data_IF_027246268356
#
_entry.id   IF_027246268356
#
_cell.length_a   1.000
_cell.length_b   1.000
_cell.length_c   1.000
_cell.angle_alpha   90.00
_cell.angle_beta   90.00
_cell.angle_gamma   90.00
#
_symmetry.space_group_name_H-M   'P 1'
#
loop_
_entity.id
_entity.type
_entity.pdbx_description
1 polymer ?
#
# COMPACT_ATOMS: atom_id res chain seq x y z
N UNK A 1 -1.69 -9.04 -4.65
CA UNK A 1 -1.77 -9.22 -3.69
C UNK A 1 -1.03 -8.17 -2.66
N UNK A 2 -1.82 -8.06 -1.22
CA UNK A 2 -1.45 -7.00 -0.52
C UNK A 2 -1.49 -7.04 0.90
N UNK A 3 -1.77 -6.68 1.61
CA UNK A 3 -1.13 -6.48 3.03
C UNK A 3 -1.29 -7.06 3.80
N UNK A 4 -0.82 -7.97 4.83
CA UNK A 4 -1.25 -9.07 5.41
C UNK A 4 -2.44 -8.68 6.88
N UNK A 5 -3.15 -9.93 7.19
CA UNK A 5 -3.96 -9.96 7.52
C UNK A 5 -3.46 -8.95 9.79
N UNK A 6 -4.39 -8.39 9.83
CA UNK A 6 -4.13 -7.41 11.03
C UNK A 6 -3.78 -6.54 10.86
N UNK A 7 -3.47 -5.87 9.36
CA UNK A 7 -2.78 -4.55 9.36
C UNK A 7 -4.29 -3.62 9.38
N UNK A 8 -3.85 -2.69 10.17
CA UNK A 8 -4.86 -1.67 10.31
C UNK A 8 -4.82 -0.47 9.21
N UNK A 9 -5.74 -0.45 8.97
CA UNK A 9 -5.94 0.74 8.05
C UNK A 9 -7.29 2.23 8.66
N UNK A 10 -6.97 3.18 8.61
CA UNK A 10 -7.57 3.88 9.09
C UNK A 10 -8.93 4.26 8.40
N UNK A 11 -9.70 4.43 9.52
CA UNK A 11 -11.53 4.66 9.12
C UNK A 11 -12.18 5.44 9.54
N UNK A 12 -13.59 6.13 9.55
CA UNK A 12 -13.96 6.59 10.27
C UNK A 12 -14.67 5.49 11.03
N UNK A 13 -14.66 6.06 12.61
CA UNK A 13 -14.58 5.43 13.95
C UNK A 13 -13.54 5.08 14.63
N UNK A 14 -12.28 4.46 13.72
CA UNK A 14 -11.31 4.17 14.09
C UNK A 14 -10.38 3.29 13.18
N UNK A 15 -9.39 2.89 13.64
CA UNK A 15 -8.42 1.95 12.51
C UNK A 15 -9.12 0.10 12.49
N UNK A 16 -9.41 0.15 11.29
CA UNK A 16 -9.84 -1.10 11.03
C UNK A 16 -8.95 -2.32 10.26
N UNK A 17 -9.02 -3.19 11.10
CA UNK A 17 -8.29 -4.77 10.21
C UNK A 17 -8.35 -4.78 8.88
N UNK A 18 -7.70 -4.84 7.87
CA UNK A 18 -7.97 -5.11 6.38
C UNK A 18 -8.71 -5.99 6.09
N UNK A 19 -8.53 -7.49 6.43
CA UNK A 19 -9.38 -8.73 6.30
C UNK A 19 -10.97 -8.25 6.56
N UNK A 20 -11.25 -7.16 7.66
CA UNK A 20 -12.51 -6.55 8.12
C UNK A 20 -13.34 -5.95 7.35
N UNK A 21 -12.07 -4.98 6.65
CA UNK A 21 -12.98 -3.92 5.77
C UNK A 21 -14.01 -4.83 4.38
N UNK A 22 -14.94 -4.30 4.13
CA UNK A 22 -15.88 -4.75 3.18
C UNK A 22 -16.33 -3.79 2.00
N UNK A 23 -16.88 -3.85 0.95
CA UNK A 23 -17.72 -3.37 -0.06
C UNK A 23 -18.50 -2.69 0.43
N UNK A 24 -18.26 -1.43 0.33
CA UNK A 24 -19.27 -0.16 0.71
C UNK A 24 -18.97 0.20 2.33
N UNK A 25 -17.78 -0.02 2.71
CA UNK A 25 -17.09 0.50 3.93
C UNK A 25 -16.67 1.49 3.38
N UNK A 26 -16.37 2.39 4.57
CA UNK A 26 -15.45 4.17 4.57
C UNK A 26 -14.22 3.77 4.57
N UNK A 27 -12.91 3.71 4.46
CA UNK A 27 -11.56 4.44 4.82
C UNK A 27 -11.48 5.92 4.87
N UNK A 28 -10.12 5.80 5.34
CA UNK A 28 -9.41 7.33 5.11
C UNK A 28 -8.64 6.90 3.78
N UNK A 29 -8.99 7.82 2.62
CA UNK A 29 -7.59 7.81 1.45
C UNK A 29 -7.37 9.35 0.93
N UNK A 30 -6.24 9.78 0.59
CA UNK A 30 -5.84 10.95 0.24
C UNK A 30 -5.34 10.81 -1.56
N UNK A 31 -4.87 11.91 -1.79
CA UNK A 31 -4.07 12.14 -3.09
C UNK A 31 -2.69 12.36 -3.45
N UNK A 32 -2.54 12.41 -1.67
CA UNK A 32 -0.35 12.89 -1.30
C UNK A 32 -0.22 14.61 -1.00
N UNK A 33 -1.08 15.27 -1.30
CA UNK A 33 -1.24 16.46 -1.08
C UNK A 33 -2.59 17.35 -0.19
N UNK A 34 -3.53 16.86 -0.48
CA UNK A 34 -4.64 17.38 0.38
C UNK A 34 -5.81 16.45 1.19
N UNK A 35 -4.74 15.86 2.43
CA UNK A 35 -5.74 15.67 3.84
C UNK A 35 -6.47 14.39 3.23
N UNK A 36 -6.93 13.49 4.42
CA UNK A 36 -7.77 12.55 4.40
C UNK A 36 -8.79 12.60 4.27
N UNK A 37 -9.78 12.10 3.45
CA UNK A 37 -11.23 12.42 3.47
C UNK A 37 -11.84 10.57 3.66
N UNK A 38 -13.15 10.68 3.93
CA UNK A 38 -13.63 9.15 3.91
C UNK A 38 -13.90 8.87 2.81
N UNK A 39 -13.51 7.70 2.25
CA UNK A 39 -13.51 6.91 0.34
C UNK A 39 -14.24 5.79 0.86
N UNK A 40 -15.37 5.71 -0.15
CA UNK A 40 -15.94 4.36 0.34
C UNK A 40 -15.09 3.00 -0.75
N UNK A 41 -15.59 1.84 -0.38
CA UNK A 41 -14.01 1.00 -0.50
C UNK A 41 -15.31 0.36 -2.07
N UNK A 42 -14.52 0.22 -3.14
CA UNK A 42 -15.20 -0.43 -4.27
C UNK A 42 -14.84 -1.94 -4.45
N UNK A 43 -13.82 -2.22 -4.02
CA UNK A 43 -12.89 -3.47 -3.81
C UNK A 43 -12.57 -3.86 -2.57
N UNK A 44 -12.54 -5.21 -2.35
CA UNK A 44 -12.33 -5.63 -1.06
C UNK A 44 -12.33 -7.32 -1.00
N UNK A 45 -11.39 -7.77 -1.31
CA UNK A 45 -10.93 -9.24 -1.32
C UNK A 45 -9.12 -9.35 -0.96
N UNK A 46 -9.09 -10.91 -1.14
CA UNK A 46 -7.88 -11.43 -0.46
C UNK A 46 -7.62 -13.30 -0.29
N UNK A 47 -6.30 -13.42 -0.07
CA UNK A 47 -6.36 -14.78 0.77
C UNK A 47 -6.46 -14.93 1.95
N UNK A 48 -7.27 -16.03 2.27
CA UNK A 48 -7.82 -16.17 3.88
C UNK A 48 -6.22 -17.12 4.19
N UNK A 49 -6.66 -16.78 5.33
CA UNK A 49 -5.28 -17.62 6.35
C UNK A 49 -6.10 -19.00 6.41
N UNK A 50 -4.85 -19.75 6.05
CA UNK A 50 -5.94 -21.50 5.95
C UNK A 50 -4.63 -22.58 5.70
N UNK A 51 -3.55 -22.40 6.06
CA UNK A 51 -2.43 -23.35 6.03
C UNK A 51 -1.45 -23.19 5.36
N UNK A 52 -1.21 -22.09 4.65
CA UNK A 52 0.11 -22.44 3.89
C UNK A 52 1.01 -20.75 4.07
N UNK A 53 2.37 -20.55 4.30
CA UNK A 53 3.22 -19.90 4.66
C UNK A 53 3.35 -18.99 2.90
N UNK A 54 3.08 -17.91 3.44
CA UNK A 54 3.59 -16.70 1.82
C UNK A 54 4.83 -16.08 1.52
N UNK A 55 5.87 -16.19 1.39
CA UNK A 55 6.70 -15.39 1.43
C UNK A 55 6.14 -13.99 1.19
N UNK A 56 6.66 -12.73 1.95
CA UNK A 56 6.07 -11.33 2.20
C UNK A 56 7.25 -10.39 2.90
N UNK A 57 6.87 -9.36 1.91
CA UNK A 57 7.91 -8.24 2.73
C UNK A 57 7.58 -7.80 4.15
N UNK A 58 8.50 -8.06 4.95
CA UNK A 58 8.09 -6.98 5.98
C UNK A 58 8.93 -5.64 6.01
N UNK A 59 8.50 -4.84 6.03
CA UNK A 59 9.52 -3.40 6.66
C UNK A 59 9.03 -3.02 7.71
N UNK A 60 10.52 -2.73 8.40
CA UNK A 60 10.26 -2.78 9.96
C UNK A 60 10.52 -0.81 10.37
N UNK A 61 9.89 -0.35 11.14
CA UNK A 61 9.79 1.00 11.33
C UNK A 61 9.99 1.20 12.86
N UNK A 62 10.26 2.67 14.03
CA UNK A 62 10.53 2.54 15.03
C UNK A 62 9.06 2.37 15.90
N UNK A 63 7.85 2.37 15.33
CA UNK A 63 6.63 2.46 15.99
C UNK A 63 5.67 0.82 15.32
N UNK A 64 6.67 0.28 14.78
CA UNK A 64 6.21 -1.24 14.36
C UNK A 64 6.89 -1.22 12.77
N UNK A 65 5.77 -2.63 12.14
CA UNK A 65 5.81 -3.28 11.09
C UNK A 65 5.08 -3.17 10.20
N UNK A 66 5.43 -2.90 8.55
CA UNK A 66 4.00 -3.54 7.70
C UNK A 66 4.26 -4.26 6.92
N UNK A 67 3.66 -6.00 6.88
CA UNK A 67 4.02 -6.70 6.41
C UNK A 67 2.82 -7.03 4.70
N UNK A 68 3.61 -7.08 3.64
CA UNK A 68 3.17 -6.56 2.39
C UNK A 68 3.92 -7.43 1.42
N UNK A 69 3.24 -7.75 0.15
CA UNK A 69 4.01 -8.23 -1.03
C UNK A 69 4.84 -7.47 -1.20
N UNK A 70 5.71 -8.26 -2.41
CA UNK A 70 6.82 -7.17 -2.92
C UNK A 70 6.53 -5.95 -3.60
N UNK A 71 5.25 -6.60 -4.54
CA UNK A 71 4.84 -5.14 -5.02
C UNK A 71 3.80 -4.26 -4.35
N UNK A 72 3.76 -4.26 -3.40
CA UNK A 72 2.99 -3.38 -2.30
C UNK A 72 3.33 -1.89 -2.58
N UNK A 73 2.73 -1.10 -3.17
CA UNK A 73 3.18 0.74 -3.31
C UNK A 73 2.94 1.42 -1.84
N UNK A 74 4.34 1.62 -1.64
CA UNK A 74 4.72 2.53 -0.43
C UNK A 74 4.96 3.84 -0.93
N UNK A 75 4.18 5.43 -0.04
CA UNK A 75 4.30 6.34 -0.29
C UNK A 75 5.68 6.90 0.17
N UNK A 76 6.94 7.01 -0.48
CA UNK A 76 8.18 7.67 0.22
C UNK A 76 7.76 9.06 0.50
N UNK A 77 9.12 9.44 1.22
CA UNK A 77 9.23 11.03 1.96
C UNK A 77 8.70 12.29 1.01
N UNK A 78 9.22 11.76 -0.38
CA UNK A 78 9.78 12.81 -1.01
C UNK A 78 8.55 12.85 -2.59
N UNK A 79 7.11 12.31 -1.94
CA UNK A 79 6.02 11.82 -2.72
C UNK A 79 6.30 10.68 -3.74
N UNK A 80 7.45 10.58 -4.15
CA UNK A 80 7.76 9.47 -5.09
C UNK A 80 6.88 7.35 -4.45
N UNK A 81 6.42 6.89 -5.53
CA UNK A 81 6.24 5.71 -5.24
C UNK A 81 6.95 4.30 -5.59
N UNK A 82 7.38 3.92 -4.30
CA UNK A 82 8.18 2.68 -4.49
C UNK A 82 7.65 1.54 -4.15
N UNK A 83 7.80 0.39 -4.72
CA UNK A 83 7.45 -1.27 -4.30
C UNK A 83 8.28 -1.77 -2.91
N UNK A 84 7.71 -2.05 -2.24
CA UNK A 84 8.06 -3.21 -1.00
C UNK A 84 9.31 -3.73 -1.18
N UNK A 85 9.66 -4.40 -2.01
CA UNK A 85 10.72 -4.99 -3.02
C UNK A 85 11.77 -4.02 -3.11
N UNK A 86 11.69 -2.74 -3.65
CA UNK A 86 12.78 -1.99 -3.48
C UNK A 86 13.02 -0.60 -2.38
N UNK A 87 12.76 -0.77 -1.15
CA UNK A 87 12.87 -0.58 0.39
C UNK A 87 14.19 -0.82 0.97
N UNK A 88 14.81 -0.27 1.38
CA UNK A 88 15.87 -0.78 1.84
C UNK A 88 16.33 0.08 3.07
N UNK A 89 17.10 -0.36 3.84
CA UNK A 89 17.45 0.54 5.45
C UNK A 89 17.59 1.89 5.26
N UNK A 90 16.84 2.64 5.68
CA UNK A 90 17.42 3.99 6.05
C UNK A 90 16.25 4.87 4.74
N UNK A 91 15.79 4.20 3.98
CA UNK A 91 14.53 4.55 3.25
C UNK A 91 13.53 5.86 4.33
N UNK A 92 13.20 6.50 3.62
CA UNK A 92 12.36 7.61 4.40
C UNK A 92 11.07 6.97 3.24
N UNK A 93 9.79 7.03 4.07
CA UNK A 93 8.37 6.65 4.25
C UNK A 93 7.86 7.91 4.47
N UNK A 94 6.32 8.00 4.10
CA UNK A 94 5.66 9.16 4.00
C UNK A 94 4.92 8.46 5.99
N UNK A 95 4.76 8.90 6.73
CA UNK A 95 4.24 8.60 8.21
C UNK A 95 2.35 9.26 8.20
N UNK A 96 1.67 8.08 8.97
CA UNK A 96 0.41 8.60 8.30
C UNK A 96 -0.20 10.22 9.17
N UNK A 97 0.73 10.26 10.06
CA UNK A 97 0.70 11.71 10.63
C UNK A 97 1.42 13.11 9.63
N UNK A 98 1.69 12.65 8.50
CA UNK A 98 2.38 13.53 8.01
C UNK A 98 3.96 13.63 8.10
N UNK A 99 4.55 13.09 8.77
CA UNK A 99 6.21 12.99 9.54
C UNK A 99 6.62 11.96 8.58
N UNK A 100 7.89 11.87 8.46
CA UNK A 100 8.86 10.72 8.04
C UNK A 100 9.03 9.77 8.69
N UNK A 101 8.81 8.50 8.22
CA UNK A 101 9.33 6.87 8.75
C UNK A 101 10.13 6.97 8.50
N UNK A 102 11.40 6.11 8.98
CA UNK A 102 12.48 5.57 8.65
C UNK A 102 11.99 4.65 8.78
N UNK A 103 12.82 3.39 7.54
CA UNK A 103 12.68 2.11 7.35
C UNK A 103 13.92 1.55 8.25
N UNK A 104 14.16 1.07 9.37
CA UNK A 104 15.23 0.44 9.59
C UNK A 104 15.70 -0.78 9.31
N UNK A 105 14.68 -1.51 8.74
CA UNK A 105 14.91 -2.88 8.35
C UNK A 105 13.72 -3.37 7.11
N UNK A 106 14.31 -4.24 5.98
CA UNK A 106 13.54 -4.69 5.55
C UNK A 106 13.70 -6.45 5.09
N UNK A 107 12.95 -7.01 5.29
CA UNK A 107 13.06 -8.41 5.05
C UNK A 107 12.04 -9.34 4.55
N UNK A 108 12.96 -10.13 3.68
CA UNK A 108 11.53 -11.52 3.17
C UNK A 108 11.47 -12.50 3.80
N UNK A 109 10.07 -12.55 4.51
CA UNK A 109 10.14 -13.63 5.59
C UNK A 109 8.70 -14.98 5.21
N UNK A 110 8.49 -15.46 5.93
CA UNK A 110 7.49 -16.26 5.68
C UNK A 110 6.52 -16.05 6.33
N UNK A 111 5.38 -15.36 6.24
CA UNK A 111 4.03 -15.06 6.72
C UNK A 111 2.90 -16.17 6.71
N UNK A 112 2.37 -16.27 8.09
CA UNK A 112 1.67 -17.10 8.78
C UNK A 112 0.42 -16.23 8.41
N UNK A 113 -0.87 -16.35 7.49
CA UNK A 113 -1.70 -15.30 7.75
C UNK A 113 -2.27 -15.37 6.20
N UNK A 114 -3.14 -14.58 6.10
CA UNK A 114 -3.98 -14.29 4.58
C UNK A 114 -3.83 -12.83 4.38
N UNK A 115 -3.39 -13.31 3.42
CA UNK A 115 -3.08 -11.13 2.13
C UNK A 115 -4.50 -10.98 2.21
N UNK A 116 -4.70 -9.13 2.37
CA UNK A 116 -5.99 -8.66 2.02
C UNK A 116 -5.70 -7.32 1.34
N UNK A 117 -6.63 -7.03 0.14
CA UNK A 117 -6.50 -6.14 -0.53
C UNK A 117 -8.27 -5.46 -0.30
N UNK A 118 -7.71 -4.14 -0.48
CA UNK A 118 -9.08 -3.28 -0.87
C UNK A 118 -8.56 -1.98 -1.40
N UNK A 119 -9.31 -1.49 -2.10
CA UNK A 119 -9.16 -0.47 -3.36
C UNK A 119 -10.52 0.73 -3.15
N UNK A 120 -10.22 2.04 -2.88
CA UNK A 120 -11.62 3.03 -2.88
C UNK A 120 -12.15 2.86 -4.57
N UNK A 121 -13.28 3.98 -4.45
CA UNK A 121 -14.03 3.88 -5.87
C UNK A 121 -13.45 5.21 -6.40
N UNK A 122 -12.64 6.08 -6.05
CA UNK A 122 -12.00 6.83 -6.58
C UNK A 122 -11.80 6.20 -8.19
N UNK A 123 -12.02 7.25 -9.39
CA UNK A 123 -11.91 7.13 -10.87
C UNK A 123 -10.03 6.32 -10.92
N UNK A 124 -9.84 6.04 -11.62
CA UNK A 124 -8.53 5.85 -12.54
C UNK A 124 -8.39 7.06 -13.46
N UNK A 125 -6.83 7.57 -12.84
CA UNK A 125 -6.67 8.49 -13.51
C UNK A 125 -5.56 8.34 -13.87
N UNK A 126 -4.59 8.18 -15.34
CA UNK A 126 -2.96 7.89 -15.49
C UNK A 126 -2.28 9.21 -14.69
N UNK A 127 -1.43 8.82 -13.91
CA UNK A 127 -0.36 9.77 -13.17
C UNK A 127 -0.93 10.54 -11.67
N UNK A 128 -2.15 9.91 -11.87
CA UNK A 128 -2.71 10.25 -10.32
C UNK A 128 -2.82 9.53 -9.47
N UNK A 129 -2.69 10.22 -7.91
CA UNK A 129 -2.95 8.78 -6.39
C UNK A 129 -4.01 9.56 -5.82
N UNK A 130 -5.01 10.20 -6.58
CA UNK A 130 -5.85 10.81 -6.32
C UNK A 130 -6.94 9.93 -5.38
N UNK A 131 -7.28 9.31 -3.92
CA UNK A 131 -8.41 8.82 -3.74
C UNK A 131 -7.64 7.37 -3.54
N UNK A 132 -5.98 7.24 -3.35
CA UNK A 132 -5.67 5.94 -3.46
C UNK A 132 -4.50 5.17 -3.07
N UNK A 133 -4.00 6.71 -1.46
CA UNK A 133 -3.08 6.54 -0.84
C UNK A 133 -4.44 6.27 0.63
N UNK A 134 -3.93 4.69 1.02
CA UNK A 134 -4.35 4.41 2.62
C UNK A 134 -3.39 5.32 3.82
N UNK A 135 -3.93 5.45 4.76
CA UNK A 135 -2.95 5.07 5.98
C UNK A 135 -3.04 3.55 6.61
N UNK A 136 -1.91 3.07 6.52
CA UNK A 136 -1.46 1.43 6.36
C UNK A 136 -0.48 1.17 7.59
N UNK A 137 -0.79 0.75 9.05
CA UNK A 137 0.35 0.72 9.84
C UNK A 137 1.28 1.68 10.22
N UNK A 138 0.59 3.07 10.11
CA UNK A 138 1.29 4.08 11.03
C UNK A 138 2.15 4.43 9.65
N UNK A 139 1.88 3.91 8.32
CA UNK A 139 2.23 4.94 7.36
C UNK A 139 1.72 5.09 6.03
N UNK A 140 2.04 5.72 5.19
CA UNK A 140 1.18 5.95 3.87
C UNK A 140 0.94 4.73 3.06
N UNK A 141 0.09 4.04 2.49
CA UNK A 141 0.47 3.19 1.32
C UNK A 141 -0.25 3.66 -0.02
N UNK A 142 -0.10 2.70 -1.18
CA UNK A 142 -1.38 2.39 -2.09
C UNK A 142 -1.88 1.20 -2.09
N UNK A 143 -3.87 1.46 -2.52
CA UNK A 143 -4.57 0.80 -2.70
C UNK A 143 -3.70 -0.05 -3.83
N UNK A 144 -5.52 -1.24 -3.59
CA UNK A 144 -4.71 -2.26 -5.01
C UNK A 144 -5.04 -2.12 -5.94
N UNK A 145 -5.97 -1.00 -6.23
CA UNK A 145 -5.35 -0.40 -7.61
C UNK A 145 -4.57 0.05 -8.34
N UNK A 146 -3.31 0.96 -7.42
CA UNK A 146 -2.70 1.77 -7.29
C UNK A 146 -0.77 0.23 -7.52
N UNK A 147 -1.41 -0.61 -6.89
CA UNK A 147 -1.32 -1.57 -6.71
C UNK A 147 -0.76 -1.97 -8.58
N UNK A 148 -1.76 -2.99 -9.18
CA UNK A 148 -1.93 -3.06 -10.59
C UNK A 148 -1.53 -2.18 -11.19
N UNK A 149 -1.80 -0.78 -11.21
CA UNK A 149 -0.70 0.20 -12.26
C UNK A 149 0.57 0.64 -12.10
N UNK A 150 1.02 0.10 -10.59
CA UNK A 150 2.63 0.24 -10.91
C UNK A 150 3.46 -0.76 -11.38
N UNK A 151 1.85 -1.93 -11.08
CA UNK A 151 2.75 -3.31 -12.14
C UNK A 151 3.00 -3.01 -13.67
N UNK A 152 1.78 -2.06 -13.99
CA UNK A 152 1.44 -2.09 -15.46
C UNK A 152 2.28 -0.86 -16.06
N UNK A 153 3.01 -0.17 -15.09
CA UNK A 153 4.01 1.24 -15.93
C UNK A 153 5.43 0.65 -16.36
N UNK A 154 5.89 -0.46 -15.32
CA UNK A 154 6.88 -0.83 -15.94
C UNK A 154 6.82 -2.06 -17.14
N UNK A 155 6.12 -2.40 -17.83
CA UNK A 155 6.28 -3.20 -19.38
C UNK A 155 6.28 -2.39 -20.34
N UNK A 156 5.67 -0.77 -20.29
CA UNK A 156 6.06 0.26 -21.37
C UNK A 156 6.90 0.87 -20.80
N UNK A 157 8.62 0.30 -21.20
CA UNK A 157 9.74 1.08 -21.77
C UNK A 157 9.20 1.78 -22.99
N UNK A 158 8.64 2.69 -23.26
CA UNK A 158 8.78 3.19 -24.45
C UNK A 158 10.56 3.44 -24.62
N UNK A 159 10.76 2.33 -25.52
CA UNK A 159 12.03 2.06 -26.51
C UNK A 159 11.68 2.73 -27.68
N UNK A 160 12.04 4.09 -27.79
CA UNK A 160 12.37 4.82 -28.71
C UNK A 160 13.49 4.31 -29.42
N UNK A 161 13.42 3.20 -30.34
CA UNK A 161 14.59 3.40 -31.28
C UNK A 161 14.88 4.62 -31.82
N UNK A 162 16.05 5.01 -32.13
CA UNK A 162 16.23 6.14 -32.69
C UNK A 162 16.49 5.97 -34.33
N UNK A 163 15.48 6.51 -34.67
CA UNK A 163 15.82 6.99 -36.14
C UNK A 163 17.27 7.03 -36.99
N UNK A 164 16.93 6.26 -38.02
CA UNK A 164 18.23 6.12 -39.02
C UNK A 164 18.45 7.17 -39.91
#
# INVERSE_FOLDING_TARGET
MSLAYGTLVAAPGGARRIEDIRHGDKVFASDGEDGWRPSTVAFSDGTPGGGGEWTMVRVVLADGDVVATMDHPFLMADGAIRRAERLASGDRLRAADGSQAVVYMVSLDRFRGGAHAVATDAPWKPGSLAGRLLQTGGVVTGDFILEQMSNSLQGSVLETEPEA
#
